data_IF_695927683783
#
_entry.id   IF_695927683783
#
_cell.length_a   1.000
_cell.length_b   1.000
_cell.length_c   1.000
_cell.angle_alpha   90.00
_cell.angle_beta   90.00
_cell.angle_gamma   90.00
#
_symmetry.space_group_name_H-M   'P 1'
#
loop_
_entity.id
_entity.type
_entity.pdbx_description
1 polymer ?
#
# COMPACT_ATOMS: atom_id res chain seq x y z
N UNK A 1 -2.83 -34.60 38.91
CA UNK A 1 -3.58 -34.28 37.29
C UNK A 1 -3.12 -33.13 37.06
N UNK A 2 -1.69 -33.31 36.07
CA UNK A 2 -1.48 -32.23 34.94
C UNK A 2 -2.39 -32.51 34.09
N UNK A 3 -2.91 -30.81 33.94
CA UNK A 3 -3.89 -30.53 33.25
C UNK A 3 -3.22 -30.61 31.68
N UNK A 4 -3.12 -31.23 30.78
CA UNK A 4 -2.37 -31.22 29.60
C UNK A 4 -3.38 -30.61 28.70
N UNK A 5 -4.47 -30.69 28.46
CA UNK A 5 -5.20 -30.16 27.58
C UNK A 5 -5.09 -28.59 28.05
N UNK A 6 -5.42 -28.00 28.68
CA UNK A 6 -5.22 -26.82 29.17
C UNK A 6 -3.87 -25.66 28.34
N UNK A 7 -2.88 -26.42 28.47
CA UNK A 7 -1.67 -26.27 27.95
C UNK A 7 -1.16 -26.41 26.76
N UNK A 8 -2.37 -27.49 26.23
CA UNK A 8 -2.32 -27.39 24.89
C UNK A 8 -3.14 -26.70 23.84
N UNK A 9 -4.42 -25.90 24.67
CA UNK A 9 -4.93 -25.12 24.16
C UNK A 9 -4.77 -23.52 24.00
N UNK A 10 -3.97 -22.90 25.22
CA UNK A 10 -3.52 -22.13 24.89
C UNK A 10 -2.57 -22.03 24.62
N UNK A 11 -1.34 -23.22 23.58
CA UNK A 11 -0.78 -23.01 22.66
C UNK A 11 -0.84 -22.83 21.15
N UNK A 12 -2.48 -23.37 21.31
CA UNK A 12 -3.01 -23.18 19.64
C UNK A 12 -4.01 -21.60 19.60
N UNK A 13 -4.02 -21.31 20.39
CA UNK A 13 -4.75 -20.06 20.79
C UNK A 13 -3.29 -18.81 20.38
N UNK A 14 -1.91 -19.18 20.81
CA UNK A 14 -1.03 -18.24 20.61
C UNK A 14 -0.84 -18.69 19.03
N UNK A 15 -0.85 -19.46 18.38
CA UNK A 15 -0.05 -19.68 17.42
C UNK A 15 -1.26 -19.20 16.15
N UNK A 16 -2.44 -19.10 17.13
CA UNK A 16 -3.63 -18.80 16.16
C UNK A 16 -3.20 -17.48 15.93
N UNK A 17 -3.35 -16.68 17.20
CA UNK A 17 -3.24 -15.12 17.52
C UNK A 17 -1.72 -14.57 16.43
N UNK A 18 -0.83 -15.53 16.86
CA UNK A 18 0.36 -15.31 15.83
C UNK A 18 0.15 -15.69 13.87
N UNK A 19 -0.21 -16.22 13.75
CA UNK A 19 -0.74 -16.69 12.30
C UNK A 19 -1.25 -15.26 12.02
N UNK A 20 -2.57 -14.78 12.53
CA UNK A 20 -3.53 -13.95 12.33
C UNK A 20 -2.85 -12.26 12.28
N UNK A 21 -1.89 -12.00 12.95
CA UNK A 21 -0.76 -11.08 12.69
C UNK A 21 -0.32 -11.26 11.74
N UNK A 22 0.45 -12.31 11.56
CA UNK A 22 1.43 -12.80 10.03
C UNK A 22 0.64 -12.64 9.03
N UNK A 23 -0.43 -13.38 8.79
CA UNK A 23 -1.40 -12.98 7.30
C UNK A 23 -1.96 -11.70 7.55
N UNK A 24 -2.37 -10.60 8.20
CA UNK A 24 -3.11 -9.66 8.73
C UNK A 24 -1.46 -8.32 8.09
N UNK A 25 -0.32 -8.86 8.40
CA UNK A 25 0.82 -7.88 8.07
C UNK A 25 1.12 -7.88 6.25
N UNK A 26 0.78 -9.61 6.22
CA UNK A 26 1.26 -9.87 4.56
C UNK A 26 0.05 -9.19 3.20
N UNK A 27 -0.94 -9.33 4.25
CA UNK A 27 -2.50 -8.86 3.34
C UNK A 27 -2.21 -6.93 3.19
N UNK A 28 -1.94 -6.78 4.13
CA UNK A 28 -1.51 -5.00 3.60
C UNK A 28 -0.71 -4.84 3.08
N UNK A 29 0.52 -5.42 3.04
CA UNK A 29 2.08 -5.51 2.14
C UNK A 29 1.40 -5.56 0.84
N UNK A 30 0.69 -7.04 0.41
CA UNK A 30 0.52 -7.07 -0.96
C UNK A 30 -0.71 -6.18 -1.60
N UNK A 31 -1.30 -5.52 -0.83
CA UNK A 31 -2.21 -4.78 -1.05
C UNK A 31 -1.86 -3.35 -1.48
N UNK A 32 -1.11 -3.16 -0.46
CA UNK A 32 -0.37 -2.17 -0.97
C UNK A 32 0.84 -2.19 -2.50
N UNK A 33 1.61 -3.16 -2.18
CA UNK A 33 2.39 -3.53 -3.80
C UNK A 33 1.54 -3.32 -5.06
N UNK A 34 0.02 -3.59 -4.76
CA UNK A 34 -0.73 -3.57 -6.01
C UNK A 34 -1.43 -2.20 -6.27
N UNK A 35 -1.71 -1.77 -5.35
CA UNK A 35 -2.02 -0.36 -5.61
C UNK A 35 -0.77 0.43 -5.89
N UNK A 36 0.38 -0.03 -5.73
CA UNK A 36 1.61 1.11 -5.99
C UNK A 36 1.81 0.72 -7.56
N UNK A 37 1.35 -0.61 -8.21
CA UNK A 37 1.60 -1.14 -9.39
C UNK A 37 0.43 -0.52 -10.14
N UNK A 38 -0.53 -0.25 -9.88
CA UNK A 38 -2.09 0.41 -10.31
C UNK A 38 -1.55 1.36 -10.25
N UNK A 39 -0.82 2.38 -9.28
CA UNK A 39 -0.33 4.07 -9.22
C UNK A 39 0.54 4.20 -10.26
N UNK A 40 1.46 3.54 -10.37
CA UNK A 40 2.69 3.71 -11.28
C UNK A 40 2.13 3.95 -12.75
N UNK A 41 1.52 2.76 -13.20
CA UNK A 41 0.88 2.71 -14.99
C UNK A 41 0.21 3.99 -14.79
N UNK A 42 -1.08 3.96 -14.15
CA UNK A 42 -1.80 5.41 -14.63
C UNK A 42 -1.35 6.84 -14.06
N UNK A 43 0.11 6.81 -13.60
CA UNK A 43 0.61 8.28 -13.63
C UNK A 43 0.53 8.97 -14.71
N UNK A 44 0.78 9.92 -14.81
CA UNK A 44 0.97 10.89 -16.13
C UNK A 44 2.95 10.17 -16.76
N UNK A 45 2.73 9.98 -17.95
CA UNK A 45 4.17 10.14 -18.25
C UNK A 45 4.84 11.25 -18.70
N UNK A 46 5.61 11.84 -18.00
CA UNK A 46 6.54 12.93 -18.97
C UNK A 46 7.69 13.18 -18.52
N UNK A 47 8.59 13.59 -19.17
CA UNK A 47 10.28 13.96 -18.40
C UNK A 47 9.95 14.78 -17.52
N UNK A 48 10.27 14.75 -16.34
CA UNK A 48 9.95 15.42 -15.02
C UNK A 48 10.40 16.96 -15.42
N UNK A 49 9.97 17.57 -14.70
CA UNK A 49 10.40 19.28 -14.89
C UNK A 49 11.29 18.94 -13.43
N UNK A 50 12.46 19.98 -13.94
CA UNK A 50 13.06 20.22 -12.22
C UNK A 50 12.63 21.12 -11.44
N UNK A 51 12.55 20.19 -10.38
CA UNK A 51 12.41 20.43 -8.82
C UNK A 51 13.03 21.34 -8.08
N UNK A 52 13.28 22.35 -7.96
CA UNK A 52 14.06 23.32 -7.05
C UNK A 52 15.71 23.83 -7.78
N UNK A 53 16.19 22.63 -6.59
CA UNK A 53 17.44 22.73 -7.23
C UNK A 53 18.31 21.70 -7.63
N UNK A 54 17.81 20.70 -7.96
CA UNK A 54 17.88 19.25 -8.76
C UNK A 54 17.58 19.68 -9.99
N UNK A 55 18.06 20.36 -10.96
CA UNK A 55 18.40 20.60 -12.21
C UNK A 55 18.49 19.76 -13.14
N UNK A 56 19.34 18.83 -12.65
CA UNK A 56 19.68 17.56 -13.72
C UNK A 56 18.97 16.21 -13.62
N UNK A 57 17.84 16.38 -12.32
CA UNK A 57 17.33 14.89 -12.15
C UNK A 57 15.90 14.86 -12.76
N UNK A 58 16.19 14.07 -14.08
CA UNK A 58 14.53 14.33 -15.00
C UNK A 58 14.56 12.65 -14.42
N UNK A 59 13.37 12.32 -13.57
CA UNK A 59 12.82 11.01 -13.32
C UNK A 59 11.38 11.66 -13.83
N UNK A 60 10.97 9.94 -14.33
CA UNK A 60 9.50 10.27 -14.87
C UNK A 60 8.61 9.72 -13.10
N UNK A 61 7.38 10.65 -12.95
CA UNK A 61 6.83 10.55 -11.79
C UNK A 61 6.00 9.45 -11.32
N UNK A 62 6.06 8.67 -12.54
CA UNK A 62 5.70 6.96 -12.35
C UNK A 62 6.42 6.19 -11.30
N UNK A 63 7.62 6.40 -11.72
CA UNK A 63 8.96 5.58 -11.27
C UNK A 63 9.48 5.98 -9.49
N UNK A 64 8.70 6.71 -9.44
CA UNK A 64 8.79 7.78 -7.77
C UNK A 64 7.90 7.19 -6.79
N UNK A 65 6.84 6.41 -7.13
CA UNK A 65 6.04 5.69 -6.54
C UNK A 65 6.65 4.31 -5.69
N UNK A 66 6.26 4.74 -4.19
CA UNK A 66 6.99 4.13 -3.21
C UNK A 66 5.84 3.85 -1.85
N UNK A 67 6.52 3.36 -1.10
CA UNK A 67 5.69 3.00 0.39
C UNK A 67 6.20 3.17 1.70
N UNK A 68 5.98 3.32 2.65
CA UNK A 68 6.47 3.90 3.89
C UNK A 68 6.61 2.73 4.54
N UNK A 69 6.08 0.88 4.04
CA UNK A 69 6.49 0.08 4.94
C UNK A 69 5.74 -0.41 5.58
N UNK A 70 5.18 -1.23 6.25
CA UNK A 70 4.58 -1.95 7.53
C UNK A 70 4.56 -1.01 8.53
N UNK A 71 3.24 0.17 9.28
CA UNK A 71 3.62 0.46 10.51
C UNK A 71 2.58 -0.02 11.69
N UNK A 72 2.12 -0.04 12.33
CA UNK A 72 1.01 -0.17 13.90
C UNK A 72 0.52 1.20 13.89
N UNK A 73 -1.13 1.18 13.71
CA UNK A 73 -2.15 1.55 14.00
C UNK A 73 -2.20 1.65 15.62
N UNK A 74 -3.07 2.57 15.92
CA UNK A 74 -3.26 2.85 17.37
C UNK A 74 -4.10 1.24 17.97
N UNK A 75 -4.92 1.16 17.25
CA UNK A 75 -5.93 -0.44 17.25
C UNK A 75 -5.24 -1.63 17.14
N UNK A 76 -3.95 -1.79 17.12
CA UNK A 76 -3.08 -2.49 16.20
C UNK A 76 -2.96 -3.60 15.27
N UNK A 77 -3.62 -2.58 14.11
CA UNK A 77 -4.17 -2.76 12.98
C UNK A 77 -2.65 -2.58 12.21
N UNK A 78 -2.25 -3.23 11.22
CA UNK A 78 -1.33 -2.53 10.05
C UNK A 78 -1.86 -1.75 9.28
N UNK A 79 -0.83 -0.76 9.03
CA UNK A 79 -0.95 0.02 7.90
C UNK A 79 -0.11 0.47 6.98
N UNK A 80 -0.10 1.05 5.56
CA UNK A 80 1.28 1.57 5.19
C UNK A 80 1.02 2.66 4.24
N UNK A 81 1.33 3.81 4.32
CA UNK A 81 0.93 4.47 2.76
C UNK A 81 1.71 4.11 1.65
N UNK A 82 0.97 4.57 0.58
CA UNK A 82 1.58 4.17 -0.78
C UNK A 82 2.00 5.53 -1.53
N UNK A 83 2.50 6.22 -2.35
CA UNK A 83 2.42 7.60 -2.90
C UNK A 83 3.93 7.70 -3.56
N UNK A 84 4.16 8.90 -3.61
CA UNK A 84 5.15 9.36 -4.46
C UNK A 84 6.19 9.98 -3.17
N UNK A 85 7.61 9.79 -3.43
CA UNK A 85 9.21 9.61 -2.91
C UNK A 85 8.79 11.62 -2.80
N UNK A 86 9.80 11.59 -1.26
CA UNK A 86 10.09 13.04 -0.66
C UNK A 86 10.19 14.01 -2.03
N UNK A 87 10.63 13.96 -2.98
CA UNK A 87 11.88 14.34 -3.59
C UNK A 87 11.31 14.81 -4.88
N UNK A 88 10.09 13.91 -5.72
CA UNK A 88 9.03 13.98 -6.22
C UNK A 88 7.86 14.31 -6.48
N UNK A 89 7.18 13.75 -5.28
CA UNK A 89 5.86 14.15 -4.78
C UNK A 89 5.12 15.02 -5.49
N UNK A 90 5.62 16.10 -4.81
CA UNK A 90 5.04 17.70 -4.74
C UNK A 90 4.64 17.79 -6.32
N UNK A 91 4.97 17.48 -7.18
CA UNK A 91 4.57 17.50 -8.74
C UNK A 91 3.04 16.61 -9.09
N UNK A 92 3.24 15.89 -8.33
CA UNK A 92 2.00 14.76 -8.18
C UNK A 92 0.64 15.33 -8.63
N UNK A 93 0.72 16.31 -7.90
CA UNK A 93 -0.39 17.51 -7.54
C UNK A 93 -1.29 18.05 -8.76
N UNK A 94 -0.20 18.72 -10.12
CA UNK A 94 -0.08 19.35 -10.82
C UNK A 94 -0.79 18.47 -12.15
N UNK A 95 -0.34 17.49 -12.19
CA UNK A 95 -1.17 16.53 -13.70
C UNK A 95 -2.68 16.11 -12.57
N UNK A 96 -2.83 16.15 -11.22
CA UNK A 96 -3.95 15.27 -10.50
C UNK A 96 -4.85 16.32 -10.50
N UNK A 97 -4.35 17.18 -10.35
CA UNK A 97 -5.39 18.41 -9.72
C UNK A 97 -6.12 19.52 -11.09
N UNK A 98 -5.06 19.58 -12.15
CA UNK A 98 -5.04 20.08 -12.80
C UNK A 98 -4.31 21.73 -12.66
N UNK A 99 -3.63 22.68 -13.58
CA UNK A 99 -3.49 23.84 -13.42
C UNK A 99 -4.02 24.85 -14.53
N UNK A 100 -3.57 26.13 -14.89
CA UNK A 100 -4.67 26.75 -15.68
C UNK A 100 -4.36 26.35 -17.23
N UNK A 101 -3.40 25.66 -17.32
CA UNK A 101 -3.25 25.47 -19.10
C UNK A 101 -3.37 23.96 -19.47
N UNK A 102 -3.33 23.10 -18.06
CA UNK A 102 -3.83 21.57 -18.04
C UNK A 102 -4.74 20.89 -17.47
N UNK A 103 -5.73 20.18 -17.97
CA UNK A 103 -6.69 19.62 -17.16
C UNK A 103 -6.30 18.93 -15.95
N UNK A 104 -7.58 18.66 -14.75
CA UNK A 104 -7.52 17.73 -14.23
C UNK A 104 -6.90 16.50 -14.58
N UNK A 105 -6.04 15.37 -14.61
CA UNK A 105 -6.39 13.97 -15.00
C UNK A 105 -6.62 13.15 -14.08
N UNK A 106 -6.78 13.46 -12.78
CA UNK A 106 -7.41 12.29 -11.55
C UNK A 106 -7.00 11.20 -10.99
N UNK A 107 -5.77 10.98 -11.28
CA UNK A 107 -5.09 9.47 -11.68
C UNK A 107 -4.99 9.14 -10.75
N UNK A 108 -4.59 9.80 -9.58
CA UNK A 108 -4.52 9.33 -7.75
C UNK A 108 -6.17 8.35 -7.89
N UNK A 109 -6.98 9.21 -8.03
CA UNK A 109 -8.36 8.56 -7.57
C UNK A 109 -8.85 7.81 -8.27
N UNK A 110 -8.49 7.30 -9.98
CA UNK A 110 -8.70 6.40 -10.93
C UNK A 110 -7.83 5.45 -10.30
N UNK A 111 -6.33 5.36 -9.82
CA UNK A 111 -6.05 4.44 -9.36
C UNK A 111 -6.25 3.52 -8.32
N UNK A 112 -7.04 4.70 -7.19
CA UNK A 112 -8.13 3.99 -6.39
C UNK A 112 -8.85 3.33 -6.28
N UNK A 113 -10.10 3.06 -8.00
CA UNK A 113 -10.92 2.70 -8.20
C UNK A 113 -10.59 1.45 -9.05
N UNK A 114 -9.59 1.81 -9.73
CA UNK A 114 -9.12 0.58 -10.20
C UNK A 114 -8.32 -0.14 -9.53
N UNK A 115 -7.95 -0.20 -8.52
CA UNK A 115 -7.59 -1.38 -7.79
C UNK A 115 -7.97 -1.68 -6.71
N UNK A 116 -9.11 -1.18 -6.44
CA UNK A 116 -9.86 -1.57 -5.22
C UNK A 116 -10.25 -3.18 -5.09
N UNK A 117 -10.77 -3.86 -6.35
CA UNK A 117 -11.15 -4.95 -6.29
C UNK A 117 -10.03 -6.18 -6.01
N UNK A 118 -8.55 -5.88 -6.76
CA UNK A 118 -7.52 -6.61 -6.85
C UNK A 118 -7.43 -6.41 -5.26
N UNK A 119 -7.10 -4.90 -4.67
CA UNK A 119 -7.06 -5.42 -2.74
C UNK A 119 -7.81 -5.90 -2.50
N UNK A 120 -9.36 -6.02 -2.37
CA UNK A 120 -10.73 -6.45 -1.53
C UNK A 120 -10.09 -7.91 -1.70
N UNK A 121 -9.36 -8.43 -2.94
CA UNK A 121 -9.13 -10.01 -3.34
C UNK A 121 -7.85 -10.77 -2.24
N UNK A 122 -7.05 -9.76 -2.24
CA UNK A 122 -6.06 -9.50 -1.78
C UNK A 122 -6.31 -10.02 0.01
N UNK A 123 -7.20 -9.14 0.22
CA UNK A 123 -7.72 -8.96 1.86
C UNK A 123 -8.31 -10.34 2.37
N UNK A 124 -9.38 -10.72 1.03
CA UNK A 124 -10.25 -11.85 1.24
C UNK A 124 -9.52 -13.23 1.61
N UNK A 125 -7.85 -13.39 0.78
CA UNK A 125 -7.67 -14.57 0.45
C UNK A 125 -6.85 -14.72 2.05
N UNK A 126 -6.41 -13.71 2.34
CA UNK A 126 -5.41 -13.64 3.83
C UNK A 126 -6.43 -14.07 4.92
N UNK A 127 -7.68 -13.38 4.68
CA UNK A 127 -8.42 -13.58 5.84
C UNK A 127 -8.55 -15.34 6.08
N UNK A 128 -9.28 -15.64 4.73
CA UNK A 128 -9.57 -16.99 4.87
C UNK A 128 -8.13 -18.01 5.33
N UNK A 129 -7.12 -17.77 4.46
CA UNK A 129 -5.35 -18.25 5.32
C UNK A 129 -5.53 -18.20 6.49
N UNK A 130 -5.88 -16.66 7.37
CA UNK A 130 -5.95 -16.66 9.17
C UNK A 130 -6.87 -17.80 9.29
N UNK A 131 -8.01 -17.81 9.30
CA UNK A 131 -9.22 -18.90 10.20
C UNK A 131 -8.53 -20.27 9.55
N UNK A 132 -8.42 -20.43 8.54
CA UNK A 132 -7.53 -22.14 7.93
C UNK A 132 -6.51 -22.30 9.21
N UNK A 133 -6.91 -23.09 10.20
CA UNK A 133 -5.76 -24.00 10.13
C UNK A 133 -5.93 -25.07 9.97
#
# INVERSE_FOLDING_TARGET
>A
MTVTGFEEFEANLKKLKLNNQKQARSAVKKAAEKYAEVLEQVTPIGDGIPAGHERDKHAPLASSVVNTGIKKDRDASFMTDVGFNKSQGWRAHFPDTGTVDQRAQKFVDRSREQSKEAILSVYKKHMREAMML
#
